data_IF_113345955353
#
_entry.id   IF_113345955353
#
_cell.length_a   1.000
_cell.length_b   1.000
_cell.length_c   1.000
_cell.angle_alpha   90.00
_cell.angle_beta   90.00
_cell.angle_gamma   90.00
#
_symmetry.space_group_name_H-M   'P 1'
#
loop_
_entity.id
_entity.type
_entity.pdbx_description
1 polymer ?
#
# COMPACT_ATOMS: atom_id res chain seq x y z
N UNK A 1 -21.55 -26.73 -15.06
CA UNK A 1 -19.93 -26.44 -14.52
C UNK A 1 -19.17 -25.54 -15.36
N UNK A 2 -19.00 -25.21 -16.44
CA UNK A 2 -18.57 -24.27 -17.34
C UNK A 2 -18.79 -22.76 -17.46
N UNK A 3 -20.30 -22.58 -16.99
CA UNK A 3 -20.80 -21.03 -16.56
C UNK A 3 -20.18 -20.67 -15.10
N UNK A 4 -19.94 -21.35 -14.31
CA UNK A 4 -19.36 -21.30 -13.06
C UNK A 4 -17.70 -20.61 -13.42
N UNK A 5 -17.03 -21.34 -14.30
CA UNK A 5 -16.01 -21.07 -14.00
C UNK A 5 -15.26 -19.73 -14.86
N UNK A 6 -16.55 -19.31 -15.60
CA UNK A 6 -16.11 -18.19 -16.86
C UNK A 6 -16.58 -16.77 -15.66
N UNK A 7 -17.67 -17.41 -14.79
CA UNK A 7 -18.00 -16.08 -13.66
C UNK A 7 -16.95 -15.65 -12.49
N UNK A 8 -16.24 -16.56 -12.18
CA UNK A 8 -15.14 -16.44 -11.55
C UNK A 8 -13.92 -16.08 -12.22
N UNK A 9 -13.62 -16.07 -13.45
CA UNK A 9 -12.56 -15.33 -14.69
C UNK A 9 -12.95 -14.22 -15.05
N UNK A 10 -14.39 -13.61 -14.83
CA UNK A 10 -14.23 -12.00 -15.19
C UNK A 10 -14.38 -11.57 -13.83
N UNK A 11 -13.93 -11.77 -12.45
CA UNK A 11 -13.98 -11.10 -11.23
C UNK A 11 -12.12 -11.26 -10.74
N UNK A 12 -12.15 -11.90 -11.73
CA UNK A 12 -9.97 -12.07 -11.41
C UNK A 12 -9.14 -10.60 -12.32
N UNK A 13 -10.26 -10.18 -13.12
CA UNK A 13 -9.50 -9.52 -14.25
C UNK A 13 -9.46 -7.85 -13.73
N UNK A 14 -9.65 -7.38 -13.19
CA UNK A 14 -9.32 -5.97 -12.59
C UNK A 14 -7.62 -6.11 -11.85
N UNK A 15 -6.43 -6.26 -12.96
CA UNK A 15 -5.52 -5.70 -12.04
C UNK A 15 -5.57 -3.94 -12.11
N UNK A 16 -5.69 -3.42 -10.69
CA UNK A 16 -5.68 -1.52 -10.62
C UNK A 16 -4.02 -1.84 -10.00
N UNK A 17 -3.92 -0.98 -10.22
CA UNK A 17 -2.43 -0.24 -9.81
C UNK A 17 -2.30 0.06 -8.30
N UNK A 18 -1.81 -0.60 -7.38
CA UNK A 18 -1.84 -0.56 -6.38
C UNK A 18 -0.73 -1.06 -5.15
N UNK A 19 0.10 -0.17 -4.26
CA UNK A 19 1.43 -0.15 -3.77
C UNK A 19 0.99 -1.23 -3.00
N UNK A 20 2.00 -2.48 -2.46
CA UNK A 20 1.91 -3.35 -1.36
C UNK A 20 1.96 -2.72 -0.29
N UNK A 21 0.80 -2.87 0.20
CA UNK A 21 0.29 -2.03 2.35
C UNK A 21 1.40 -2.39 2.92
N UNK A 22 2.39 -1.78 3.59
CA UNK A 22 2.92 -2.32 5.10
C UNK A 22 2.82 -1.24 6.31
N UNK A 23 1.68 -1.41 7.31
CA UNK A 23 1.53 -1.14 8.54
C UNK A 23 3.02 -0.63 9.41
N UNK A 24 3.05 0.41 9.52
CA UNK A 24 4.60 1.12 10.66
C UNK A 24 3.75 1.05 12.10
N UNK A 25 3.92 0.34 12.61
CA UNK A 25 3.30 0.12 14.15
C UNK A 25 4.28 0.57 15.12
N UNK A 26 5.08 1.23 15.18
CA UNK A 26 6.33 1.94 16.13
C UNK A 26 6.81 3.26 15.40
N UNK A 27 7.78 3.77 16.00
CA UNK A 27 8.24 4.86 15.20
C UNK A 27 9.88 4.53 15.20
N UNK A 28 10.02 4.61 13.91
CA UNK A 28 11.23 4.01 13.09
C UNK A 28 12.17 5.29 13.13
N UNK A 29 13.38 5.86 13.75
CA UNK A 29 14.45 6.29 13.60
C UNK A 29 15.55 6.24 13.33
N UNK A 30 16.23 7.58 13.28
CA UNK A 30 17.63 7.16 12.14
C UNK A 30 18.44 6.23 13.19
N UNK A 31 18.58 5.80 14.51
CA UNK A 31 19.24 4.47 15.22
C UNK A 31 18.15 3.45 14.49
N UNK A 32 17.17 3.45 14.50
CA UNK A 32 16.52 2.04 14.61
C UNK A 32 15.71 1.87 13.20
N UNK A 33 15.94 2.55 11.96
CA UNK A 33 15.29 2.75 10.56
C UNK A 33 14.21 1.49 9.98
N UNK A 34 13.35 1.71 9.79
CA UNK A 34 12.74 0.58 9.08
C UNK A 34 13.49 -0.11 7.70
N UNK A 35 13.48 -1.12 7.73
CA UNK A 35 13.99 -1.56 6.65
C UNK A 35 13.70 -1.76 4.78
N UNK A 36 13.74 -0.70 3.86
CA UNK A 36 12.98 -1.13 2.82
C UNK A 36 13.55 -1.83 1.72
N UNK A 37 13.04 -3.73 1.84
CA UNK A 37 13.66 -4.41 0.96
C UNK A 37 13.20 -4.32 -0.41
N UNK A 38 13.82 -4.75 -1.68
CA UNK A 38 13.51 -4.49 -2.87
C UNK A 38 13.14 -2.97 -3.11
N UNK A 39 13.50 -2.11 -2.93
CA UNK A 39 13.28 -0.41 -2.91
C UNK A 39 12.84 -0.17 -4.35
N UNK A 40 12.97 -0.94 -5.39
CA UNK A 40 12.25 -0.80 -6.91
C UNK A 40 10.68 -1.19 -6.78
N UNK A 41 10.21 -2.17 -5.56
CA UNK A 41 8.91 -2.92 -5.53
C UNK A 41 7.73 -1.57 -5.10
N UNK A 42 6.77 -1.44 -5.56
CA UNK A 42 5.91 -0.79 -5.26
C UNK A 42 5.17 -1.12 -3.57
N UNK A 43 5.55 -0.19 -2.60
CA UNK A 43 5.14 -0.68 -1.30
C UNK A 43 4.41 0.83 -0.75
N UNK A 44 3.24 1.03 -0.12
CA UNK A 44 2.98 2.18 0.58
C UNK A 44 3.01 1.65 2.17
N UNK A 45 3.81 2.58 2.94
CA UNK A 45 4.27 2.26 4.36
C UNK A 45 2.99 3.29 5.04
N UNK A 46 2.61 3.11 5.65
CA UNK A 46 1.19 3.73 6.81
C UNK A 46 2.05 4.17 7.99
N UNK A 47 2.50 5.33 7.86
CA UNK A 47 2.74 5.57 9.47
C UNK A 47 2.22 6.71 9.91
N UNK A 48 2.08 7.28 11.32
CA UNK A 48 2.01 7.76 12.35
C UNK A 48 3.49 8.62 12.86
N UNK A 49 3.70 9.88 12.68
CA UNK A 49 4.54 10.61 13.68
C UNK A 49 3.58 11.53 14.81
N UNK A 50 4.74 10.70 15.95
CA UNK A 50 4.29 11.27 17.38
C UNK A 50 5.38 11.79 18.06
N UNK A 51 5.67 13.03 17.21
CA UNK A 51 6.93 14.21 18.09
C UNK A 51 8.31 14.09 17.14
N UNK A 52 8.40 13.17 17.00
CA UNK A 52 9.91 12.80 16.19
C UNK A 52 9.81 12.40 14.64
N UNK A 53 10.88 12.79 13.94
CA UNK A 53 10.78 12.36 12.53
C UNK A 53 10.93 10.91 12.19
N UNK A 54 10.33 10.06 10.94
CA UNK A 54 10.53 8.73 10.71
C UNK A 54 11.46 8.86 9.67
N UNK A 55 12.20 7.19 9.88
CA UNK A 55 13.12 6.96 8.77
C UNK A 55 13.15 5.42 8.65
N UNK A 56 13.32 5.54 6.78
CA UNK A 56 13.18 4.24 6.26
C UNK A 56 15.07 3.70 5.19
N UNK A 57 15.11 2.81 6.05
CA UNK A 57 16.78 2.22 5.26
C UNK A 57 16.39 1.58 3.89
N UNK A 58 17.12 2.08 3.41
CA UNK A 58 17.78 1.42 1.58
C UNK A 58 19.12 0.59 1.71
N UNK A 59 18.83 -0.51 1.20
CA UNK A 59 20.34 -1.00 1.43
C UNK A 59 20.60 -1.67 0.35
N UNK A 60 21.43 -0.86 -0.74
CA UNK A 60 21.43 -1.70 -2.41
C UNK A 60 22.74 -2.19 -2.56
N UNK A 61 23.19 -3.45 -3.51
CA UNK A 61 24.47 -4.02 -3.73
C UNK A 61 24.45 -3.68 -5.35
N UNK A 62 23.45 -3.00 -5.92
CA UNK A 62 23.78 -2.81 -6.92
C UNK A 62 23.00 -1.38 -7.43
N UNK A 63 23.23 -0.80 -8.52
CA UNK A 63 21.95 -0.07 -9.37
C UNK A 63 20.87 0.12 -9.35
N UNK A 64 19.57 0.76 -8.82
CA UNK A 64 18.00 0.98 -8.84
C UNK A 64 17.40 1.80 -9.38
N UNK A 65 16.40 1.88 -9.54
CA UNK A 65 15.53 3.10 -9.91
C UNK A 65 15.09 3.17 -8.68
N UNK A 66 14.90 4.70 -8.13
CA UNK A 66 14.24 4.97 -7.09
C UNK A 66 13.53 5.58 -7.04
N UNK A 67 11.86 5.97 -6.70
CA UNK A 67 11.18 6.78 -5.87
C UNK A 67 10.64 6.76 -5.07
N UNK A 68 10.32 7.91 -4.26
CA UNK A 68 9.29 7.84 -3.18
C UNK A 68 8.56 8.83 -3.17
N UNK A 69 7.33 9.01 -2.68
CA UNK A 69 6.29 10.01 -2.39
C UNK A 69 5.78 9.92 -1.46
N UNK A 70 5.11 11.21 -0.94
CA UNK A 70 3.92 10.99 0.48
C UNK A 70 2.48 11.46 -0.14
N UNK A 71 1.57 10.98 0.86
CA UNK A 71 0.78 11.41 0.84
C UNK A 71 -0.28 11.12 2.52
N UNK A 72 -0.98 12.16 2.45
CA UNK A 72 -1.78 11.85 3.82
C UNK A 72 -3.52 11.85 3.90
N UNK A 73 -4.18 10.92 4.58
CA UNK A 73 -5.80 11.42 4.40
C UNK A 73 -6.31 12.79 4.35
N UNK A 74 -7.38 13.00 3.75
CA UNK A 74 -7.75 14.24 3.35
C UNK A 74 -8.93 14.47 4.28
N UNK A 75 -8.30 14.16 5.88
CA UNK A 75 -9.67 14.53 6.83
C UNK A 75 -9.76 15.99 7.31
N UNK A 76 -8.68 16.71 7.10
CA UNK A 76 -8.72 17.99 7.26
C UNK A 76 -7.19 18.77 6.57
N UNK A 77 -7.48 20.22 6.10
CA UNK A 77 -6.84 20.74 5.41
C UNK A 77 -5.81 20.97 6.18
N UNK A 78 -5.91 20.76 7.65
CA UNK A 78 -4.03 21.00 8.85
C UNK A 78 -3.39 19.59 8.52
N UNK A 79 -3.91 18.27 7.48
CA UNK A 79 -2.88 17.49 7.54
C UNK A 79 -1.45 17.27 6.67
N UNK A 80 -1.58 18.75 5.70
CA UNK A 80 -0.98 18.70 4.53
C UNK A 80 0.35 19.20 6.04
N UNK A 81 1.54 19.26 4.86
CA UNK A 81 3.04 19.89 5.42
C UNK A 81 3.88 18.61 5.38
N UNK A 82 3.78 17.70 5.31
CA UNK A 82 4.93 16.45 5.35
C UNK A 82 5.44 16.34 4.04
N UNK A 83 7.01 16.68 4.97
CA UNK A 83 8.54 16.62 3.95
C UNK A 83 8.87 15.43 3.59
N UNK A 84 9.58 15.10 2.69
CA UNK A 84 10.34 13.88 2.47
C UNK A 84 12.06 14.36 2.21
N UNK A 85 13.42 13.85 2.82
CA UNK A 85 14.22 14.17 2.51
C UNK A 85 14.73 12.82 2.06
N UNK A 86 15.68 12.36 1.38
CA UNK A 86 16.67 11.50 0.78
C UNK A 86 18.10 11.80 1.47
N UNK A 87 18.63 10.83 2.46
CA UNK A 87 20.01 10.98 2.84
C UNK A 87 20.80 9.83 2.38
N UNK A 88 22.22 10.28 2.18
CA UNK A 88 23.54 9.70 1.74
C UNK A 88 23.58 8.20 3.45
N UNK A 89 24.92 8.06 2.77
CA UNK A 89 25.41 7.69 4.07
C UNK A 89 25.92 7.33 5.63
N UNK A 90 26.29 9.47 4.53
CA UNK A 90 27.27 10.37 5.82
C UNK A 90 25.80 11.50 6.63
N UNK A 91 24.50 10.49 6.22
CA UNK A 91 23.61 11.25 6.68
C UNK A 91 23.52 13.15 5.62
N UNK A 92 23.81 13.43 4.95
CA UNK A 92 24.20 14.82 3.60
C UNK A 92 22.36 14.31 3.32
N UNK A 93 21.71 15.50 2.98
CA UNK A 93 20.66 15.12 2.02
C UNK A 93 21.08 15.38 0.58
N UNK A 94 20.78 14.54 0.01
CA UNK A 94 20.71 14.46 -1.53
C UNK A 94 19.89 15.14 -2.41
N UNK A 95 18.48 14.53 -1.75
CA UNK A 95 17.04 14.93 -2.35
C UNK A 95 16.54 15.72 -1.34
N UNK A 96 15.57 16.27 -1.35
CA UNK A 96 14.44 17.07 -0.77
C UNK A 96 12.97 17.06 -1.32
N UNK A 97 11.89 16.76 -0.70
CA UNK A 97 10.65 17.43 -1.44
C UNK A 97 9.60 18.17 -0.23
N UNK A 98 10.16 19.45 0.14
CA UNK A 98 8.92 20.00 0.93
C UNK A 98 7.73 20.39 1.04
N UNK A 99 7.07 20.13 1.77
CA UNK A 99 5.65 19.86 1.73
C UNK A 99 5.33 21.18 2.12
N UNK A 100 5.51 21.90 2.86
CA UNK A 100 5.48 23.40 2.99
C UNK A 100 5.26 24.37 1.41
N UNK A 101 6.39 24.21 0.40
CA UNK A 101 6.25 25.03 -1.19
C UNK A 101 5.60 23.77 -2.14
N UNK A 102 4.59 22.44 -1.40
CA UNK A 102 4.25 21.65 -2.87
C UNK A 102 3.27 21.97 -2.30
N UNK A 103 2.57 22.28 -4.38
CA UNK A 103 1.46 22.12 -4.02
C UNK A 103 0.56 20.74 -4.34
N UNK A 104 -0.18 20.91 -2.59
CA UNK A 104 -1.06 19.47 -2.54
C UNK A 104 -1.85 19.14 -3.37
N UNK A 105 -2.33 18.13 -3.85
CA UNK A 105 -3.26 17.62 -4.93
C UNK A 105 -4.39 16.74 -4.47
N UNK A 106 -5.98 17.16 -4.21
CA UNK A 106 -6.40 16.12 -3.76
C UNK A 106 -6.87 14.87 -4.64
N UNK A 107 -6.92 13.71 -4.20
CA UNK A 107 -7.06 12.30 -5.36
C UNK A 107 -7.75 11.22 -4.25
N UNK A 108 -8.69 10.59 -4.91
CA UNK A 108 -9.65 9.60 -4.30
C UNK A 108 -9.06 8.47 -4.83
N UNK A 109 -8.46 7.29 -3.83
CA UNK A 109 -7.70 6.22 -3.70
C UNK A 109 -8.89 5.10 -4.13
N UNK A 110 -9.08 4.49 -5.19
CA UNK A 110 -10.20 3.53 -5.52
C UNK A 110 -9.75 2.50 -4.66
N UNK A 111 -9.52 1.92 -4.25
CA UNK A 111 -8.97 0.98 -3.00
C UNK A 111 -9.24 0.93 -1.82
N UNK A 112 -8.72 2.03 -1.11
CA UNK A 112 -8.81 2.57 -0.03
C UNK A 112 -10.51 3.32 0.01
N UNK A 113 -10.85 3.48 -1.11
CA UNK A 113 -12.38 4.38 -1.29
C UNK A 113 -12.42 5.54 -0.13
N UNK A 114 -10.94 6.60 -0.21
CA UNK A 114 -11.18 7.48 0.30
C UNK A 114 -9.94 8.45 -0.23
N UNK A 115 -10.09 9.86 0.25
CA UNK A 115 -9.40 11.09 -0.31
C UNK A 115 -8.52 11.09 0.19
N UNK A 116 -7.41 11.42 -0.56
CA UNK A 116 -5.59 11.36 0.15
C UNK A 116 -5.05 13.01 -0.27
N UNK A 117 -4.71 13.66 0.19
CA UNK A 117 -3.58 14.55 -0.33
C UNK A 117 -2.39 14.15 -0.37
N UNK A 118 -1.99 14.53 -1.74
CA UNK A 118 -0.78 13.38 -2.39
C UNK A 118 -0.24 14.81 -2.20
N UNK A 119 1.25 14.71 -1.85
CA UNK A 119 2.32 16.08 -1.29
C UNK A 119 3.89 15.75 -2.64
N UNK A 120 4.47 15.94 -1.81
CA UNK A 120 6.05 15.92 -2.97
C UNK A 120 6.18 14.34 -2.96
N UNK A 121 7.08 14.42 -4.09
CA UNK A 121 7.35 12.92 -4.88
C UNK A 121 9.27 13.69 -5.36
N UNK A 122 9.73 12.91 -4.70
CA UNK A 122 11.31 12.17 -5.69
C UNK A 122 11.16 10.98 -6.35
N UNK A 123 11.84 11.36 -8.15
CA UNK A 123 12.43 10.03 -8.94
C UNK A 123 10.79 9.89 -9.64
N UNK A 124 10.64 11.40 -9.73
CA UNK A 124 8.84 11.28 -10.82
C UNK A 124 9.01 11.11 -12.40
N UNK A 125 8.64 10.50 -13.30
CA UNK A 125 8.54 10.49 -14.23
C UNK A 125 7.97 10.96 -15.34
N UNK A 126 7.93 11.87 -16.20
CA UNK A 126 6.74 12.76 -17.06
C UNK A 126 6.16 12.27 -18.05
N UNK A 127 6.57 10.81 -18.46
CA UNK A 127 5.70 9.79 -19.15
C UNK A 127 4.77 8.71 -18.43
N UNK A 128 3.68 8.50 -19.52
CA UNK A 128 2.73 7.70 -18.57
C UNK A 128 3.07 6.73 -18.59
N UNK A 129 3.78 6.04 -18.09
CA UNK A 129 4.39 4.55 -17.83
C UNK A 129 4.99 4.70 -16.28
N UNK A 130 4.84 5.04 -15.23
CA UNK A 130 5.16 5.21 -14.16
C UNK A 130 6.72 4.28 -13.48
N UNK A 131 7.63 4.92 -14.72
CA UNK A 131 8.73 4.84 -14.18
C UNK A 131 9.50 5.60 -13.82
N UNK A 132 10.37 5.25 -12.36
CA UNK A 132 11.60 6.04 -11.99
C UNK A 132 12.27 6.64 -12.90
N UNK A 133 12.77 7.65 -12.90
CA UNK A 133 13.84 8.16 -13.77
C UNK A 133 14.80 8.31 -13.07
N UNK A 134 14.84 8.44 -11.99
CA UNK A 134 16.24 9.02 -10.90
C UNK A 134 16.97 7.37 -10.89
N UNK A 135 17.64 7.29 -10.98
CA UNK A 135 18.72 6.03 -10.96
C UNK A 135 19.76 6.35 -9.68
N UNK A 136 20.17 5.46 -8.46
CA UNK A 136 20.87 5.98 -6.95
C UNK A 136 21.74 4.30 -7.93
N UNK A 137 22.99 4.69 -7.59
CA UNK A 137 24.33 3.63 -7.54
C UNK A 137 23.85 3.21 -6.11
N UNK A 138 24.71 1.93 -6.17
CA UNK A 138 24.19 0.90 -4.87
C UNK A 138 25.00 1.42 -3.73
N UNK A 139 24.81 1.15 -2.53
CA UNK A 139 24.85 2.39 -1.21
C UNK A 139 23.75 1.68 -0.30
N UNK A 140 23.96 2.91 0.61
CA UNK A 140 23.26 2.98 2.05
C UNK A 140 22.29 4.38 1.99
N UNK A 141 21.06 4.50 1.72
CA UNK A 141 20.17 5.69 1.85
C UNK A 141 19.16 5.53 2.50
N UNK A 142 18.83 6.72 3.58
CA UNK A 142 17.55 6.81 4.53
C UNK A 142 16.94 8.04 4.11
N UNK A 143 15.33 7.43 3.70
CA UNK A 143 14.13 8.27 3.15
C UNK A 143 13.82 8.82 4.88
N UNK A 144 13.98 9.89 5.03
CA UNK A 144 13.40 10.92 6.11
C UNK A 144 12.09 11.57 6.02
N UNK A 145 10.91 11.05 6.51
CA UNK A 145 9.61 11.85 6.60
C UNK A 145 9.17 12.47 8.06
N UNK A 146 9.24 13.35 7.87
CA UNK A 146 8.69 14.83 8.87
C UNK A 146 8.02 15.76 8.28
N UNK A 147 7.30 16.79 9.40
CA UNK A 147 7.03 17.58 9.14
C UNK A 147 7.42 18.88 10.60
N UNK A 148 7.02 19.91 10.43
CA UNK A 148 7.27 20.98 11.43
C UNK A 148 6.74 20.50 12.71
N UNK A 149 5.82 19.78 12.94
CA UNK A 149 5.83 19.21 15.31
C UNK A 149 5.95 17.93 15.08
N UNK A 150 6.21 17.60 13.73
CA UNK A 150 6.43 15.50 13.68
C UNK A 150 4.93 14.95 14.35
N UNK A 151 3.89 15.57 13.61
CA UNK A 151 2.54 14.57 14.03
C UNK A 151 1.78 15.02 12.88
N UNK A 152 1.14 13.09 12.76
CA UNK A 152 -0.01 13.34 11.93
C UNK A 152 0.25 12.02 10.86
N UNK A 153 -0.87 11.19 10.59
CA UNK A 153 -0.82 10.06 9.99
C UNK A 153 -0.01 10.69 7.85
N UNK A 154 0.42 9.72 7.89
CA UNK A 154 0.92 9.58 6.29
C UNK A 154 1.11 8.04 5.97
N UNK A 155 1.10 8.21 4.43
CA UNK A 155 1.11 7.01 3.59
C UNK A 155 2.80 7.38 2.96
N UNK A 156 3.76 6.69 2.96
CA UNK A 156 5.07 6.99 2.20
C UNK A 156 4.93 5.96 1.12
N UNK A 157 4.97 6.13 -0.27
CA UNK A 157 4.99 5.54 -1.36
C UNK A 157 6.97 4.89 -1.81
N UNK A 158 7.33 3.99 -1.77
CA UNK A 158 8.63 3.47 -2.33
C UNK A 158 8.55 2.42 -3.68
N UNK A 159 9.27 2.89 -4.41
CA UNK A 159 9.25 2.12 -5.92
C UNK A 159 8.11 1.98 -6.65
N UNK A 160 7.97 1.95 -7.89
CA UNK A 160 7.04 1.84 -8.77
C UNK A 160 6.72 0.84 -9.53
N UNK A 161 7.71 -0.23 -9.50
CA UNK A 161 7.41 -1.14 -10.00
C UNK A 161 6.24 -2.48 -9.00
N UNK A 162 5.30 -2.61 -9.63
CA UNK A 162 4.12 -3.56 -9.12
C UNK A 162 4.66 -5.42 -9.23
N UNK A 163 4.57 -5.52 -8.13
CA UNK A 163 4.46 -6.90 -7.27
C UNK A 163 3.56 -7.38 -6.56
N UNK A 164 2.77 -8.46 -6.73
CA UNK A 164 1.38 -8.91 -5.81
C UNK A 164 2.15 -9.86 -5.50
N UNK A 165 2.92 -10.43 -5.86
CA UNK A 165 3.18 -12.07 -5.85
C UNK A 165 2.74 -12.57 -6.83
N UNK A 166 3.58 -13.92 -6.72
CA UNK A 166 3.49 -15.03 -7.86
C UNK A 166 2.36 -15.86 -7.33
N UNK A 167 1.48 -16.17 -6.56
CA UNK A 167 0.83 -16.85 -6.26
C UNK A 167 -0.72 -16.16 -5.25
N UNK A 168 -1.63 -17.01 -5.50
CA UNK A 168 -3.14 -16.45 -5.10
C UNK A 168 -3.41 -16.39 -3.66
N UNK A 169 -2.57 -16.89 -2.81
CA UNK A 169 -2.16 -16.96 -1.18
C UNK A 169 -1.67 -15.54 -1.07
N UNK A 170 -0.54 -15.63 -1.31
CA UNK A 170 0.53 -14.23 -1.47
C UNK A 170 -0.68 -12.76 -1.39
N UNK A 171 -1.53 -12.73 -2.74
CA UNK A 171 -2.41 -12.00 -2.85
C UNK A 171 -3.15 -11.99 -2.13
N UNK A 172 -3.77 -12.57 -1.35
CA UNK A 172 -4.84 -12.58 -0.16
C UNK A 172 -4.50 -11.70 0.67
N UNK A 173 -2.90 -12.41 1.25
CA UNK A 173 -2.19 -11.90 2.29
C UNK A 173 -1.67 -10.84 2.06
N UNK A 174 -1.72 -10.02 0.92
CA UNK A 174 -1.09 -8.64 0.44
C UNK A 174 -2.63 -7.76 1.14
N UNK A 175 -3.46 -8.12 0.54
CA UNK A 175 -4.72 -7.21 0.85
C UNK A 175 -5.79 -7.28 2.35
N UNK A 176 -5.48 -7.97 2.84
CA UNK A 176 -5.99 -8.25 3.92
C UNK A 176 -5.64 -7.22 5.04
N UNK A 177 -4.13 -6.59 5.33
CA UNK A 177 -4.11 -5.57 5.96
C UNK A 177 -4.74 -4.55 5.47
N UNK A 178 -4.88 -4.16 4.33
CA UNK A 178 -5.53 -3.09 4.32
C UNK A 178 -6.86 -2.48 4.82
N UNK A 179 -7.88 -4.14 4.31
CA UNK A 179 -9.15 -3.98 4.78
C UNK A 179 -9.51 -4.16 5.86
N UNK A 180 -8.42 -4.56 6.84
CA UNK A 180 -9.29 -4.64 8.31
C UNK A 180 -8.09 -4.06 9.44
N UNK A 181 -6.84 -3.36 9.23
CA UNK A 181 -6.16 -2.55 9.75
C UNK A 181 -5.71 -1.16 9.16
N UNK A 182 -5.52 -0.45 8.02
CA UNK A 182 -4.72 0.43 7.91
C UNK A 182 -6.13 1.57 7.72
N UNK A 183 -7.11 1.39 7.52
CA UNK A 183 -8.63 1.99 7.27
C UNK A 183 -8.71 2.52 9.04
N UNK A 184 -8.55 1.63 10.35
CA UNK A 184 -8.70 2.05 11.92
C UNK A 184 -7.88 3.05 12.08
N UNK A 185 -6.44 2.38 11.27
CA UNK A 185 -5.12 2.92 11.73
C UNK A 185 -4.65 4.31 11.20
N UNK A 186 -5.18 4.56 10.12
CA UNK A 186 -5.24 6.00 9.67
C UNK A 186 -6.45 6.98 10.03
N UNK A 187 -6.93 6.86 11.26
CA UNK A 187 -8.23 7.79 11.52
C UNK A 187 -9.02 7.82 10.28
N UNK A 188 -9.23 7.11 9.11
CA UNK A 188 -10.01 7.75 8.35
C UNK A 188 -11.31 7.44 8.08
N UNK A 189 -12.18 8.47 8.80
CA UNK A 189 -12.95 8.86 9.51
C UNK A 189 -14.52 8.12 8.27
N UNK A 190 -14.23 8.06 6.95
CA UNK A 190 -15.36 7.60 6.10
C UNK A 190 -15.36 5.38 6.49
N UNK A 191 -14.38 5.27 7.32
CA UNK A 191 -14.67 3.84 7.91
C UNK A 191 -15.87 3.64 8.75
N UNK A 192 -16.66 5.11 9.27
CA UNK A 192 -17.71 4.94 9.99
C UNK A 192 -19.28 4.88 8.88
N UNK A 193 -18.74 5.47 7.63
CA UNK A 193 -19.98 5.37 6.53
C UNK A 193 -19.85 3.18 6.14
N UNK A 194 -19.63 2.47 6.70
CA UNK A 194 -19.73 1.18 6.61
C UNK A 194 -20.66 0.98 5.08
N UNK A 195 -19.99 1.22 4.14
CA UNK A 195 -20.68 0.72 2.69
C UNK A 195 -20.64 -0.72 2.18
N UNK A 196 -21.61 -1.26 2.84
CA UNK A 196 -22.14 -3.26 2.71
C UNK A 196 -22.06 -3.18 1.28
N UNK A 197 -21.67 -2.42 0.11
CA UNK A 197 -21.97 -2.54 -1.06
C UNK A 197 -20.21 -3.43 -1.86
N UNK A 198 -19.62 -2.55 -0.92
CA UNK A 198 -17.90 -3.05 -1.01
C UNK A 198 -17.69 -4.42 -0.60
N UNK A 199 -18.44 -4.72 0.14
CA UNK A 199 -18.56 -6.30 0.69
C UNK A 199 -19.32 -7.14 -0.20
N UNK A 200 -20.64 -6.51 -0.90
CA UNK A 200 -21.03 -7.47 -1.70
C UNK A 200 -20.35 -8.82 -2.43
N UNK A 201 -19.37 -8.44 -3.36
CA UNK A 201 -18.79 -9.57 -3.86
C UNK A 201 -18.18 -10.78 -2.74
N UNK A 202 -17.43 -10.21 -1.90
CA UNK A 202 -17.11 -11.06 -0.84
C UNK A 202 -17.86 -11.98 -0.28
N UNK A 203 -19.05 -11.10 0.42
CA UNK A 203 -20.36 -11.74 0.50
C UNK A 203 -21.14 -13.01 -0.32
N UNK A 204 -21.10 -12.70 -1.67
CA UNK A 204 -21.47 -13.21 -2.49
C UNK A 204 -20.83 -14.78 -2.75
N UNK A 205 -19.29 -14.65 -2.41
CA UNK A 205 -18.28 -15.36 -2.63
C UNK A 205 -18.15 -16.57 -1.73
N UNK A 206 -18.33 -15.85 -0.40
CA UNK A 206 -18.48 -16.87 0.48
C UNK A 206 -19.78 -17.88 0.66
N UNK A 207 -21.04 -17.24 -0.09
CA UNK A 207 -22.27 -17.66 -0.51
C UNK A 207 -21.94 -19.15 -1.70
N UNK A 208 -21.35 -18.20 -2.26
CA UNK A 208 -20.89 -19.26 -3.71
C UNK A 208 -19.63 -20.59 -2.69
N UNK A 209 -19.06 -20.37 -2.11
CA UNK A 209 -18.43 -21.69 -1.61
C UNK A 209 -18.93 -22.42 -0.92
N UNK A 210 -19.94 -21.46 0.47
CA UNK A 210 -20.91 -22.32 1.39
C UNK A 210 -21.90 -23.25 0.52
N UNK A 211 -22.44 -22.82 -0.75
CA UNK A 211 -23.06 -23.98 -1.57
C UNK A 211 -22.65 -25.07 -2.03
N UNK A 212 -21.27 -24.74 -3.05
CA UNK A 212 -20.77 -25.36 -3.45
C UNK A 212 -19.70 -26.54 -2.09
N UNK A 213 -19.57 -26.19 -0.88
CA UNK A 213 -19.28 -27.02 -0.15
C UNK A 213 -21.00 -28.21 0.35
N UNK A 214 -21.61 -27.67 0.96
CA UNK A 214 -22.95 -28.64 1.23
C UNK A 214 -23.01 -29.40 -0.22
N UNK A 215 -22.70 -28.79 -1.76
CA UNK A 215 -23.23 -30.03 -2.90
C UNK A 215 -22.07 -30.47 -2.78
N UNK A 216 -20.71 -30.53 -2.30
CA UNK A 216 -19.92 -31.42 -2.63
C UNK A 216 -19.96 -32.59 -1.66
N UNK A 217 -20.57 -32.33 -0.23
CA UNK A 217 -20.72 -33.44 0.89
C UNK A 217 -21.91 -33.64 0.49
N UNK A 218 -22.86 -33.56 -0.06
CA UNK A 218 -24.22 -34.05 -0.44
C UNK A 218 -23.65 -35.39 -1.63
N UNK A 219 -22.79 -35.26 -2.86
CA UNK A 219 -22.07 -35.90 -3.44
C UNK A 219 -21.53 -36.97 -2.87
N UNK A 220 -19.99 -36.25 -1.74
CA UNK A 220 -19.75 -37.84 -1.02
C UNK A 220 -20.36 -38.44 -0.40
N UNK A 221 -21.74 -37.89 0.74
CA UNK A 221 -22.31 -38.96 1.43
C UNK A 221 -23.10 -39.95 0.36
N UNK A 222 -23.72 -39.65 -0.89
CA UNK A 222 -24.42 -40.16 -1.78
C UNK A 222 -23.30 -41.47 -2.22
N UNK A 223 -22.13 -41.02 -2.84
CA UNK A 223 -21.43 -42.06 -2.89
C UNK A 223 -20.97 -43.35 -1.74
N UNK A 224 -20.89 -42.66 -0.84
CA UNK A 224 -20.68 -43.94 0.36
C UNK A 224 -21.78 -44.32 0.45
N UNK A 225 -23.22 -44.07 0.20
CA UNK A 225 -24.44 -45.55 0.45
C UNK A 225 -24.54 -45.99 -1.12
N UNK A 226 -23.79 -46.39 -1.47
CA UNK A 226 -24.01 -47.06 -3.50
C UNK A 226 -22.90 -48.11 -2.79
N UNK A 227 -21.70 -47.74 -1.70
CA UNK A 227 -20.56 -48.84 -1.70
C UNK A 227 -20.97 -49.65 -0.35
N UNK A 228 -22.31 -49.35 0.37
CA UNK A 228 -22.92 -50.45 1.55
C UNK A 228 -23.69 -51.33 1.00
#
# INVERSE_FOLDING_TARGET
MKTIFLIIFIFISSQTLAHQPKLIKYSPSINNPHQVNLPEISKAYYGKLEGEPHYYKIESESEFSFYAGISTPKVSDNYKWFSIEVLDQNHNVIFSGDGKDYQWKAWYEPYARDWYWIGPQIGIHNDKEFKSSLKMNKGIYLIKVFNQDNIGHYSLAVGEKEFFGSNMLEKIFTWTPIIFYIGPYMDIVHWQKFDIRAYIPHIILLIIFFISYVALKKILLRKKKHFE
#
